data_IF_257819171671
#
_entry.id   IF_257819171671
#
_cell.length_a   1.000
_cell.length_b   1.000
_cell.length_c   1.000
_cell.angle_alpha   90.00
_cell.angle_beta   90.00
_cell.angle_gamma   90.00
#
_symmetry.space_group_name_H-M   'P 1'
#
loop_
_entity.id
_entity.type
_entity.pdbx_description
1 polymer ?
#
# COMPACT_ATOMS: atom_id res chain seq x y z
N UNK A 1 12.58 -2.78 -9.36
CA UNK A 1 11.95 -2.64 -7.77
C UNK A 1 12.18 -1.64 -6.83
N UNK A 2 10.79 -1.16 -7.05
CA UNK A 2 10.63 -0.33 -5.88
C UNK A 2 10.36 0.10 -4.43
N UNK A 3 10.74 0.77 -3.86
CA UNK A 3 11.44 0.39 -1.66
C UNK A 3 10.16 1.66 -1.50
N UNK A 4 9.38 1.51 -0.97
CA UNK A 4 8.80 2.86 -0.19
C UNK A 4 8.53 2.51 1.17
N UNK A 5 7.42 3.32 1.68
CA UNK A 5 6.70 3.86 2.78
C UNK A 5 5.31 3.72 2.75
N UNK A 6 4.88 3.06 3.89
CA UNK A 6 3.17 3.36 4.34
C UNK A 6 2.82 3.78 5.33
N UNK A 7 1.77 4.56 5.99
CA UNK A 7 1.46 5.09 7.20
C UNK A 7 -0.28 4.74 6.95
N UNK A 8 -0.59 4.12 8.71
CA UNK A 8 -1.53 3.94 8.77
C UNK A 8 -2.39 5.15 9.27
N UNK A 9 -1.38 5.98 10.21
CA UNK A 9 -1.75 7.89 10.21
C UNK A 9 -2.78 7.48 11.58
N UNK A 10 -2.31 6.56 12.92
CA UNK A 10 -3.00 6.50 14.21
C UNK A 10 -2.41 7.10 14.77
N UNK A 11 -3.35 7.93 16.08
CA UNK A 11 -2.80 8.57 17.22
C UNK A 11 -2.86 8.33 18.22
N UNK A 12 -1.73 6.54 18.18
CA UNK A 12 -1.84 5.96 19.16
C UNK A 12 -0.59 6.80 20.52
N UNK A 13 -0.61 6.52 21.77
CA UNK A 13 -0.01 7.41 22.47
C UNK A 13 1.09 6.70 22.69
N UNK A 14 2.59 7.53 22.96
CA UNK A 14 3.63 7.07 22.87
C UNK A 14 3.83 6.42 24.54
N UNK A 15 3.94 5.21 24.42
CA UNK A 15 3.79 4.35 26.40
C UNK A 15 5.03 4.74 27.18
N UNK A 16 6.06 5.60 26.49
CA UNK A 16 7.35 5.83 27.36
C UNK A 16 7.02 6.93 27.95
N UNK A 17 6.05 7.99 27.24
CA UNK A 17 5.85 9.41 27.39
C UNK A 17 4.03 9.74 28.30
N UNK A 18 3.43 8.94 27.68
CA UNK A 18 1.97 8.18 28.04
C UNK A 18 1.15 9.90 26.83
N UNK A 19 2.16 10.54 26.14
CA UNK A 19 1.69 11.31 25.30
C UNK A 19 1.06 11.05 23.97
N UNK A 20 -0.45 10.98 23.77
CA UNK A 20 -0.17 10.87 22.36
C UNK A 20 -0.14 12.30 21.06
N UNK A 21 -0.23 12.26 20.07
CA UNK A 21 -0.14 13.49 19.14
C UNK A 21 -1.72 13.59 19.07
N UNK A 22 -1.60 15.71 18.91
CA UNK A 22 -2.80 15.51 18.05
C UNK A 22 -2.98 15.07 16.92
N UNK A 23 -4.31 15.63 16.28
CA UNK A 23 -4.67 15.05 14.82
C UNK A 23 -3.99 15.94 14.15
N UNK A 24 -3.46 17.31 13.87
CA UNK A 24 -2.81 18.37 13.59
C UNK A 24 -1.50 17.65 13.32
N UNK A 25 -0.87 17.44 14.32
CA UNK A 25 0.64 17.29 14.50
C UNK A 25 1.02 16.00 13.56
N UNK A 26 -0.21 14.73 13.91
CA UNK A 26 -0.15 13.83 12.99
C UNK A 26 -0.03 13.68 11.12
N UNK A 27 -1.33 14.35 11.03
CA UNK A 27 -1.22 14.88 10.02
C UNK A 27 -0.04 15.21 9.24
N UNK A 28 0.69 16.39 9.82
CA UNK A 28 2.18 17.10 9.31
C UNK A 28 3.04 16.56 9.13
N UNK A 29 2.76 15.17 10.41
CA UNK A 29 3.75 14.19 10.43
C UNK A 29 3.90 12.88 8.96
N UNK A 30 2.72 12.91 9.09
CA UNK A 30 2.47 12.12 7.72
C UNK A 30 3.55 12.61 6.45
N UNK A 31 3.03 14.29 6.39
CA UNK A 31 3.77 15.09 4.91
C UNK A 31 5.51 14.97 5.48
N UNK A 32 5.46 14.99 6.78
CA UNK A 32 7.06 15.07 6.68
C UNK A 32 7.94 13.59 6.40
N UNK A 33 7.45 12.87 6.78
CA UNK A 33 7.61 11.29 6.34
C UNK A 33 7.65 11.08 4.75
N UNK A 34 6.73 11.43 4.45
CA UNK A 34 6.71 11.41 2.81
C UNK A 34 7.60 12.39 2.26
N UNK A 35 7.71 13.44 2.13
CA UNK A 35 9.07 14.38 1.53
C UNK A 35 10.40 13.64 2.35
N UNK A 36 10.42 13.25 3.30
CA UNK A 36 12.10 12.84 3.76
C UNK A 36 12.15 11.17 3.05
N UNK A 37 11.19 10.50 3.16
CA UNK A 37 11.06 9.26 2.42
C UNK A 37 11.67 9.52 0.79
N UNK A 38 11.45 10.96 -0.01
CA UNK A 38 11.99 11.19 -1.14
C UNK A 38 13.42 11.57 -0.67
N UNK A 39 13.89 12.40 0.22
CA UNK A 39 14.99 12.98 0.36
C UNK A 39 16.26 11.71 0.47
N UNK A 40 15.29 10.50 1.45
CA UNK A 40 16.71 9.36 1.19
C UNK A 40 16.45 8.53 0.36
N UNK A 41 15.77 8.84 -1.00
CA UNK A 41 16.01 7.80 -2.05
C UNK A 41 14.72 6.97 -1.84
N UNK A 42 13.66 6.58 -1.26
CA UNK A 42 12.69 6.36 -1.62
C UNK A 42 12.21 6.05 -2.66
N UNK A 43 10.88 4.98 -3.68
CA UNK A 43 10.60 5.61 -4.56
C UNK A 43 8.83 5.80 -4.40
N UNK A 44 7.76 5.49 -3.31
CA UNK A 44 6.67 5.42 -2.94
C UNK A 44 6.44 5.92 -1.43
N UNK A 45 5.67 6.80 -1.44
CA UNK A 45 4.72 6.74 0.01
C UNK A 45 3.47 6.70 -0.58
N UNK A 46 2.95 5.96 0.70
CA UNK A 46 1.83 5.18 0.55
C UNK A 46 0.70 5.46 1.96
N UNK A 47 -0.60 6.13 1.64
CA UNK A 47 -1.36 6.39 2.90
C UNK A 47 -2.24 5.69 3.01
N UNK A 48 -2.74 4.70 4.33
CA UNK A 48 -4.06 4.45 4.34
C UNK A 48 -5.26 5.31 4.30
N UNK A 49 -6.40 4.99 4.44
CA UNK A 49 -7.59 5.30 4.05
C UNK A 49 -8.73 4.90 5.46
N UNK A 50 -9.31 5.66 7.00
CA UNK A 50 -10.04 5.18 7.88
C UNK A 50 -10.73 6.42 8.02
N UNK A 51 -11.95 5.32 8.62
CA UNK A 51 -13.25 6.47 8.87
C UNK A 51 -13.14 6.41 10.75
N UNK A 52 -12.45 5.49 11.32
CA UNK A 52 -12.34 5.27 12.95
C UNK A 52 -11.55 5.77 13.32
N UNK A 53 -11.77 6.36 14.64
CA UNK A 53 -10.59 6.66 15.57
C UNK A 53 -10.22 5.39 16.29
N UNK A 54 -8.49 5.23 16.07
CA UNK A 54 -7.72 6.46 16.14
C UNK A 54 -7.03 6.78 14.75
N UNK A 55 -7.57 6.74 13.79
CA UNK A 55 -6.72 7.17 12.41
C UNK A 55 -7.52 8.39 12.12
N UNK A 56 -6.17 9.28 11.33
CA UNK A 56 -6.58 10.64 11.01
C UNK A 56 -6.82 10.52 9.49
N UNK A 57 -6.22 9.52 8.98
CA UNK A 57 -6.30 9.92 7.29
C UNK A 57 -7.48 9.64 6.78
N UNK A 58 -8.55 10.07 6.58
CA UNK A 58 -10.04 10.09 6.18
C UNK A 58 -9.22 10.50 4.82
N UNK A 59 -9.17 11.07 3.81
CA UNK A 59 -9.25 11.99 2.57
C UNK A 59 -7.79 11.46 1.96
N UNK A 60 -7.37 10.45 1.54
CA UNK A 60 -6.09 9.88 0.39
C UNK A 60 -5.44 11.07 -0.36
N UNK A 61 -6.49 11.26 -1.26
CA UNK A 61 -6.28 12.25 -2.15
C UNK A 61 -5.56 13.74 -1.82
N UNK A 62 -6.58 13.89 -0.65
CA UNK A 62 -6.06 15.67 -0.31
C UNK A 62 -4.91 15.67 0.04
N UNK A 63 -4.53 14.33 1.06
CA UNK A 63 -3.06 14.55 1.69
C UNK A 63 -2.16 14.21 0.67
N UNK A 64 -1.93 13.30 -0.43
CA UNK A 64 -1.54 13.46 -1.77
C UNK A 64 -1.34 14.28 -2.40
N UNK A 65 -1.88 14.91 -2.58
CA UNK A 65 -1.66 16.58 -3.45
C UNK A 65 -1.30 17.75 -2.49
N UNK A 66 -1.52 17.51 -1.33
CA UNK A 66 -0.47 18.34 -0.54
C UNK A 66 0.93 18.05 -0.85
N UNK A 67 1.52 16.78 -0.76
CA UNK A 67 2.83 16.17 -0.63
C UNK A 67 2.60 16.28 -2.52
N UNK A 68 2.38 16.12 -3.30
CA UNK A 68 2.61 16.09 -4.85
C UNK A 68 3.25 17.54 -4.92
N UNK A 69 3.01 18.80 -4.24
CA UNK A 69 3.42 19.99 -4.23
C UNK A 69 4.70 20.18 -3.59
N UNK A 70 5.14 19.03 -3.14
CA UNK A 70 6.12 18.86 -1.55
C UNK A 70 7.71 18.27 -2.36
N UNK A 71 7.46 17.74 -3.65
CA UNK A 71 8.02 15.93 -4.02
C UNK A 71 8.20 15.93 -5.84
N UNK A 72 9.44 15.60 -6.01
CA UNK A 72 8.99 15.80 -7.64
C UNK A 72 9.58 14.06 -7.93
N UNK A 73 9.76 13.27 -7.54
CA UNK A 73 10.14 11.47 -8.04
C UNK A 73 8.95 10.82 -7.29
N UNK A 74 8.77 11.19 -6.25
CA UNK A 74 7.85 10.02 -5.32
C UNK A 74 6.52 9.80 -5.54
N UNK A 75 6.54 8.61 -6.31
CA UNK A 75 5.17 7.96 -6.55
C UNK A 75 4.33 7.70 -5.17
N UNK A 76 3.14 8.00 -5.62
CA UNK A 76 2.03 8.97 -4.63
C UNK A 76 0.71 7.13 -4.66
N UNK A 77 0.87 6.89 -3.62
CA UNK A 77 -0.20 5.73 -3.64
C UNK A 77 -1.19 5.90 -2.19
N UNK A 78 -1.97 4.81 -2.01
CA UNK A 78 -3.13 4.46 -0.95
C UNK A 78 -2.90 2.97 -0.41
N UNK A 79 -2.75 2.75 1.09
CA UNK A 79 -2.75 1.55 1.40
C UNK A 79 -3.61 1.33 2.41
N UNK A 80 -5.16 1.67 2.25
CA UNK A 80 -5.98 1.81 1.20
C UNK A 80 -6.52 2.25 0.85
N UNK A 81 -7.31 2.67 -0.51
CA UNK A 81 -8.36 3.58 -0.82
C UNK A 81 -9.28 2.99 -0.43
N UNK A 82 -10.64 2.81 0.25
CA UNK A 82 -11.37 1.80 0.16
C UNK A 82 -12.79 2.06 -0.63
N UNK A 83 -12.43 1.00 -1.75
CA UNK A 83 -13.74 0.78 -2.77
C UNK A 83 -14.89 0.44 -2.47
N UNK A 84 -15.43 0.62 -0.98
CA UNK A 84 -16.85 -0.04 -0.96
C UNK A 84 -17.79 0.85 -0.12
N UNK A 85 -16.46 2.00 0.77
CA UNK A 85 -17.60 3.23 1.59
C UNK A 85 -16.97 4.27 0.60
N UNK A 86 -16.06 4.26 -0.60
CA UNK A 86 -16.68 5.25 -1.78
C UNK A 86 -17.05 4.89 -2.86
N UNK A 87 -17.52 6.36 -3.32
CA UNK A 87 -18.28 5.97 -4.87
C UNK A 87 -17.10 5.89 -6.05
N UNK A 88 -17.26 4.81 -6.90
CA UNK A 88 -16.12 4.82 -7.92
C UNK A 88 -16.21 5.82 -8.90
N UNK A 89 -17.34 6.94 -8.98
CA UNK A 89 -17.36 7.75 -9.66
C UNK A 89 -16.28 8.97 -8.76
N UNK A 90 -16.18 8.91 -8.17
CA UNK A 90 -15.47 9.96 -7.47
C UNK A 90 -14.06 8.86 -6.77
N UNK A 91 -13.47 8.42 -6.77
CA UNK A 91 -12.61 7.55 -6.93
C UNK A 91 -11.55 7.83 -8.71
N UNK A 92 -12.65 8.02 -9.28
CA UNK A 92 -12.27 8.20 -10.66
C UNK A 92 -11.61 9.86 -11.09
N UNK A 93 -12.48 10.46 -10.36
CA UNK A 93 -12.41 11.53 -10.62
C UNK A 93 -10.97 12.23 -9.72
N UNK A 94 -10.99 11.77 -8.09
CA UNK A 94 -9.94 12.20 -7.57
C UNK A 94 -8.52 11.69 -8.08
N UNK A 95 -8.31 10.57 -8.10
CA UNK A 95 -7.27 9.88 -8.72
C UNK A 95 -6.83 10.75 -9.87
N UNK A 96 -7.83 10.68 -11.20
CA UNK A 96 -7.35 11.90 -12.28
C UNK A 96 -7.33 13.18 -12.21
N UNK A 97 -7.75 13.59 -11.05
CA UNK A 97 -7.36 15.45 -10.71
C UNK A 97 -5.33 15.23 -10.48
N UNK A 98 -5.82 14.37 -9.16
CA UNK A 98 -4.15 13.51 -8.58
C UNK A 98 -3.35 13.22 -9.61
N UNK A 99 -3.42 12.79 -10.62
CA UNK A 99 -2.30 12.39 -11.33
C UNK A 99 -1.94 13.51 -12.39
N UNK A 100 -3.08 14.77 -12.51
CA UNK A 100 -2.57 15.92 -13.47
C UNK A 100 -1.42 16.74 -11.94
N UNK A 101 -1.98 16.80 -11.13
CA UNK A 101 -1.23 17.43 -10.29
C UNK A 101 0.07 16.99 -9.59
N UNK A 102 0.18 15.49 -10.24
CA UNK A 102 1.50 15.17 -9.48
C UNK A 102 2.44 14.53 -11.18
N UNK A 103 2.23 15.23 -11.81
CA UNK A 103 2.83 14.97 -13.18
C UNK A 103 3.03 13.28 -13.65
N UNK A 104 1.76 12.87 -13.54
CA UNK A 104 2.32 11.19 -13.50
C UNK A 104 2.32 9.91 -12.66
N UNK A 105 3.10 10.55 -11.55
CA UNK A 105 3.50 9.63 -10.24
C UNK A 105 2.43 9.50 -9.24
N UNK A 106 1.60 8.87 -10.01
CA UNK A 106 0.49 8.22 -8.98
C UNK A 106 0.06 6.92 -9.56
N UNK A 107 -0.13 5.92 -7.97
CA UNK A 107 -0.79 4.68 -8.64
C UNK A 107 -1.66 4.67 -7.31
N UNK A 108 -2.67 3.91 -7.34
CA UNK A 108 -3.81 3.61 -5.90
C UNK A 108 -3.48 1.84 -5.55
N UNK A 109 -4.07 1.48 -4.02
CA UNK A 109 -4.00 0.43 -3.77
C UNK A 109 -5.14 0.05 -3.52
N UNK A 110 -6.58 -0.37 -4.12
CA UNK A 110 -7.64 -0.64 -3.53
C UNK A 110 -7.77 -1.65 -2.31
N UNK A 111 -8.19 -1.10 -1.64
CA UNK A 111 -9.16 -2.37 -0.66
C UNK A 111 -10.14 -2.11 -0.09
N UNK A 112 -11.15 -3.21 0.14
CA UNK A 112 -12.59 -3.74 0.43
C UNK A 112 -12.82 -2.79 1.90
N UNK A 113 -11.78 -3.06 2.64
CA UNK A 113 -11.89 -2.20 4.16
C UNK A 113 -12.67 -3.63 4.85
N UNK A 114 -12.41 -3.64 6.52
CA UNK A 114 -12.82 -4.58 7.22
C UNK A 114 -13.16 -4.23 8.33
N UNK A 115 -13.22 -2.90 8.77
CA UNK A 115 -13.55 -2.12 10.09
C UNK A 115 -15.30 -2.29 9.92
N UNK A 116 -15.97 -3.26 10.33
CA UNK A 116 -17.61 -3.61 10.53
C UNK A 116 -18.25 -2.09 10.84
N UNK A 117 -17.75 -1.29 11.97
CA UNK A 117 -18.53 -0.35 12.13
C UNK A 117 -18.58 0.54 11.23
N UNK A 118 -17.68 0.63 10.41
CA UNK A 118 -17.74 1.90 9.04
C UNK A 118 -18.84 1.75 8.50
N UNK A 119 -19.13 0.58 7.74
CA UNK A 119 -20.13 0.54 6.57
C UNK A 119 -21.23 1.20 6.52
N UNK A 120 -21.56 0.83 8.23
CA UNK A 120 -23.35 1.90 8.05
C UNK A 120 -22.98 3.31 8.15
N UNK A 121 -21.92 3.85 8.21
CA UNK A 121 -21.75 5.23 8.27
C UNK A 121 -21.76 6.00 7.05
N UNK A 122 -21.64 5.04 5.69
CA UNK A 122 -21.35 5.31 4.42
C UNK A 122 -23.26 4.41 3.83
N UNK A 123 -23.91 3.96 4.38
CA UNK A 123 -25.03 3.38 4.08
C UNK A 123 -24.89 1.60 3.44
N UNK A 124 -23.78 1.41 3.85
CA UNK A 124 -23.25 -0.06 3.19
C UNK A 124 -23.06 -1.00 4.10
N UNK A 125 -23.06 -2.16 3.87
CA UNK A 125 -23.17 -3.77 4.80
C UNK A 125 -22.09 -4.24 4.73
N UNK A 126 -21.08 -4.37 5.34
CA UNK A 126 -19.66 -5.60 5.38
C UNK A 126 -20.32 -6.87 4.97
N UNK A 127 -21.34 -7.50 5.04
CA UNK A 127 -21.92 -8.79 4.38
C UNK A 127 -21.70 -8.43 2.61
N UNK A 128 -21.70 -7.65 1.79
CA UNK A 128 -21.85 -7.40 0.78
C UNK A 128 -20.64 -6.81 0.17
N UNK A 129 -19.30 -6.86 1.65
CA UNK A 129 -18.13 -6.18 1.46
C UNK A 129 -17.16 -6.31 -0.53
N UNK A 130 -17.29 -7.97 -0.42
CA UNK A 130 -16.79 -8.62 -1.74
C UNK A 130 -17.48 -8.18 -2.90
N UNK A 131 -18.69 -8.36 -3.14
CA UNK A 131 -19.58 -8.27 -4.18
C UNK A 131 -19.42 -6.88 -4.59
N UNK A 132 -19.71 -5.45 -3.59
CA UNK A 132 -19.68 -4.12 -3.91
C UNK A 132 -18.27 -3.82 -4.20
N UNK A 133 -17.26 -4.37 -3.49
CA UNK A 133 -15.73 -4.00 -4.20
C UNK A 133 -15.70 -4.45 -5.62
N UNK A 134 -16.04 -5.69 -5.91
CA UNK A 134 -16.17 -6.23 -7.17
C UNK A 134 -16.90 -5.25 -8.73
N UNK A 135 -18.38 -4.94 -7.88
CA UNK A 135 -19.12 -4.49 -8.94
C UNK A 135 -18.41 -3.01 -9.06
N UNK A 136 -17.89 -2.00 -7.72
CA UNK A 136 -17.68 -0.59 -7.66
C UNK A 136 -16.26 -0.49 -8.98
N UNK A 137 -15.04 -1.55 -8.79
CA UNK A 137 -13.90 -2.03 -9.55
C UNK A 137 -14.43 -1.67 -11.19
N UNK A 138 -15.22 -2.56 -11.67
CA UNK A 138 -15.76 -2.88 -12.53
C UNK A 138 -16.18 -1.69 -13.51
N UNK A 139 -17.04 -0.26 -12.39
CA UNK A 139 -17.55 0.51 -13.03
C UNK A 139 -16.60 1.28 -12.65
N UNK A 140 -14.94 2.23 -12.07
CA UNK A 140 -14.00 2.62 -11.98
C UNK A 140 -13.03 2.51 -13.33
N UNK A 141 -13.12 1.37 -13.70
CA UNK A 141 -12.18 1.11 -14.90
C UNK A 141 -12.86 1.34 -16.25
N UNK A 142 -14.13 1.44 -15.91
CA UNK A 142 -14.89 1.92 -17.09
C UNK A 142 -15.08 3.22 -17.46
N UNK A 143 -15.09 4.53 -16.58
CA UNK A 143 -15.00 5.30 -16.13
C UNK A 143 -13.38 6.03 -16.53
N UNK A 144 -12.44 5.61 -16.15
CA UNK A 144 -11.12 5.78 -16.81
C UNK A 144 -11.03 5.51 -18.13
N UNK A 145 -11.55 4.53 -18.86
CA UNK A 145 -11.14 3.92 -20.40
C UNK A 145 -12.44 4.51 -20.99
N UNK A 146 -13.53 4.33 -21.04
CA UNK A 146 -14.97 4.92 -21.58
C UNK A 146 -14.91 6.52 -21.84
N UNK A 147 -15.29 7.19 -22.98
CA UNK A 147 -15.61 8.34 -23.06
C UNK A 147 -16.73 8.90 -22.07
N UNK A 148 -18.32 7.92 -22.51
CA UNK A 148 -19.51 8.18 -21.79
C UNK A 148 -19.90 6.49 -21.54
N UNK A 149 -20.09 6.50 -20.28
CA UNK A 149 -20.69 5.11 -19.75
C UNK A 149 -21.85 5.54 -19.15
N UNK A 150 -22.72 4.34 -19.71
CA UNK A 150 -24.34 3.28 -19.37
C UNK A 150 -23.85 2.66 -18.23
N UNK A 151 -24.12 2.81 -17.00
CA UNK A 151 -24.23 1.97 -15.81
C UNK A 151 -25.50 1.29 -14.84
N UNK A 152 -25.80 0.39 -14.64
CA UNK A 152 -26.73 -0.34 -14.08
C UNK A 152 -26.32 -1.63 -13.30
N UNK A 153 -26.01 -1.12 -12.19
CA UNK A 153 -25.75 -1.89 -11.00
C UNK A 153 -26.37 -2.56 -9.49
N UNK A 154 -26.03 -3.15 -8.58
CA UNK A 154 -26.97 -3.80 -7.64
C UNK A 154 -26.48 -2.48 -6.66
N UNK A 155 -25.40 -1.89 -6.48
CA UNK A 155 -25.63 -1.47 -5.29
C UNK A 155 -24.98 0.63 -5.35
N UNK A 156 -25.26 1.18 -6.73
CA UNK A 156 -25.84 2.50 -6.60
C UNK A 156 -26.56 2.56 -7.87
N UNK A 157 -26.91 3.63 -7.79
CA UNK A 157 -27.66 4.59 -8.90
C UNK A 157 -27.48 4.06 -10.24
N UNK A 158 -28.09 4.08 -11.37
CA UNK A 158 -27.78 4.26 -12.81
C UNK A 158 -26.91 5.61 -13.09
N UNK A 159 -26.16 5.19 -13.97
CA UNK A 159 -25.58 6.46 -14.54
C UNK A 159 -26.17 5.90 -16.40
N UNK A 160 -26.31 7.41 -17.31
CA UNK A 160 -26.46 7.33 -18.36
C UNK A 160 -26.25 8.88 -19.15
N UNK A 161 -25.15 7.86 -20.12
CA UNK A 161 -24.34 9.02 -20.68
C UNK A 161 -23.26 9.43 -19.96
N UNK A 162 -23.04 9.34 -18.80
CA UNK A 162 -22.07 9.97 -17.69
C UNK A 162 -20.58 10.21 -17.96
N UNK A 163 -19.88 11.40 -18.36
CA UNK A 163 -18.69 11.24 -18.48
C UNK A 163 -17.80 11.61 -17.59
N UNK A 164 -16.88 10.73 -17.40
CA UNK A 164 -15.59 11.29 -15.74
C UNK A 164 -14.89 12.76 -16.19
N UNK A 165 -14.55 13.24 -15.61
CA UNK A 165 -13.84 14.33 -15.71
C UNK A 165 -13.23 14.91 -14.42
N UNK A 166 -12.12 15.15 -14.22
CA UNK A 166 -10.97 15.28 -15.38
C UNK A 166 -10.53 14.08 -16.21
N UNK A 167 -10.25 13.45 -17.06
CA UNK A 167 -9.82 12.48 -17.85
C UNK A 167 -8.32 11.72 -17.13
N UNK A 168 -8.11 10.22 -17.06
CA UNK A 168 -6.68 10.16 -16.84
C UNK A 168 -5.75 11.00 -17.61
N UNK A 169 -4.50 11.52 -17.14
CA UNK A 169 -3.16 12.10 -17.22
C UNK A 169 -2.96 11.00 -18.93
N UNK A 170 -3.21 11.75 -20.53
CA UNK A 170 -2.74 11.30 -21.50
C UNK A 170 -3.17 10.11 -21.77
N UNK A 171 -4.89 10.20 -20.82
CA UNK A 171 -5.33 9.17 -21.37
C UNK A 171 -4.87 7.54 -20.79
N UNK A 172 -4.08 7.66 -20.01
CA UNK A 172 -3.80 6.32 -19.37
C UNK A 172 -4.09 6.54 -17.88
N UNK A 173 -4.74 5.38 -17.62
CA UNK A 173 -5.35 5.34 -16.12
C UNK A 173 -4.29 5.02 -14.92
N UNK A 174 -4.32 5.71 -13.76
CA UNK A 174 -3.39 5.35 -13.33
C UNK A 174 -3.32 3.72 -12.93
N UNK A 175 -2.38 3.29 -12.90
CA UNK A 175 -1.76 1.65 -12.30
C UNK A 175 -2.85 1.53 -11.13
N UNK A 176 -3.46 0.27 -10.71
CA UNK A 176 -4.15 -0.29 -9.48
C UNK A 176 -3.08 -1.54 -9.16
N UNK A 177 -3.15 -1.22 -7.89
CA UNK A 177 -3.09 -2.41 -7.07
C UNK A 177 -3.83 -2.89 -6.38
N UNK A 178 -4.15 -4.49 -6.11
CA UNK A 178 -5.40 -5.18 -5.39
C UNK A 178 -4.93 -5.32 -3.88
N UNK A 179 -5.37 -4.85 -2.52
CA UNK A 179 -4.59 -4.76 -1.57
C UNK A 179 -5.30 -6.09 -0.64
N UNK A 180 -4.91 -7.07 -0.35
CA UNK A 180 -5.54 -7.95 0.71
C UNK A 180 -4.57 -8.65 1.47
N UNK A 181 -5.43 -9.10 2.87
CA UNK A 181 -4.82 -10.13 4.21
C UNK A 181 -5.40 -11.22 3.49
N UNK A 182 -6.18 -11.69 2.99
CA UNK A 182 -7.55 -12.65 3.72
C UNK A 182 -8.35 -12.90 2.38
N UNK A 183 -8.67 -12.47 1.36
CA UNK A 183 -9.66 -12.55 0.29
C UNK A 183 -8.77 -13.07 -0.81
N UNK A 184 -9.28 -14.56 -0.84
CA UNK A 184 -8.94 -14.96 -2.36
C UNK A 184 -9.55 -14.44 -3.49
N UNK A 185 -10.87 -13.52 -3.75
CA UNK A 185 -11.64 -13.09 -4.48
C UNK A 185 -10.68 -11.82 -4.79
N UNK A 186 -10.18 -11.29 -3.85
CA UNK A 186 -9.29 -9.76 -4.83
C UNK A 186 -8.24 -10.09 -5.08
N UNK A 187 -7.63 -11.22 -4.67
CA UNK A 187 -6.42 -12.24 -5.53
C UNK A 187 -6.61 -12.52 -6.72
N UNK A 188 -8.18 -13.22 -7.14
CA UNK A 188 -8.87 -13.95 -8.17
C UNK A 188 -9.19 -12.10 -9.12
N UNK A 189 -9.85 -11.10 -8.75
CA UNK A 189 -9.74 -9.54 -9.36
C UNK A 189 -8.75 -9.18 -9.86
N UNK A 190 -7.78 -9.26 -9.18
CA UNK A 190 -6.16 -8.71 -9.75
C UNK A 190 -5.89 -9.44 -11.02
N UNK A 191 -5.94 -10.56 -10.79
CA UNK A 191 -5.23 -11.13 -11.57
C UNK A 191 -6.53 -11.66 -13.15
N UNK A 192 -7.81 -11.46 -12.71
CA UNK A 192 -9.04 -11.10 -13.98
C UNK A 192 -8.39 -10.04 -15.22
N UNK A 193 -8.25 -9.35 -14.33
CA UNK A 193 -7.97 -7.47 -14.79
C UNK A 193 -6.67 -7.66 -15.59
N UNK A 194 -5.25 -8.31 -14.97
CA UNK A 194 -3.89 -8.20 -15.29
C UNK A 194 -3.72 -7.04 -14.60
N UNK A 195 -4.01 -6.90 -13.09
CA UNK A 195 -3.79 -5.64 -12.24
C UNK A 195 -2.53 -6.04 -11.60
N UNK A 196 -1.85 -5.26 -10.71
CA UNK A 196 -1.16 -5.53 -9.24
C UNK A 196 -1.73 -6.36 -7.90
N UNK A 197 -1.45 -6.70 -7.20
CA UNK A 197 -1.50 -7.86 -6.24
C UNK A 197 -0.89 -7.49 -5.05
N UNK A 198 -1.46 -6.53 -3.84
CA UNK A 198 -0.33 -6.39 -2.90
C UNK A 198 -0.91 -6.93 -1.57
N UNK A 199 -0.45 -8.46 -1.78
CA UNK A 199 -0.01 -9.03 -0.60
C UNK A 199 -0.59 -8.27 0.98
N UNK A 200 -0.44 -7.45 1.54
CA UNK A 200 -0.61 -6.52 2.61
C UNK A 200 -0.20 -7.57 3.80
N UNK A 201 1.41 -8.01 3.80
CA UNK A 201 1.81 -9.57 4.68
C UNK A 201 2.39 -8.64 6.05
N UNK A 202 1.43 -7.96 7.11
CA UNK A 202 1.92 -7.32 8.03
C UNK A 202 1.70 -8.07 8.75
N UNK A 203 1.09 -8.89 9.68
CA UNK A 203 0.76 -9.80 10.99
C UNK A 203 0.60 -10.98 10.86
N UNK A 204 0.61 -11.88 9.32
CA UNK A 204 0.22 -13.04 9.36
C UNK A 204 1.45 -14.00 8.33
N UNK A 205 1.63 -15.10 9.23
CA UNK A 205 2.77 -16.06 8.77
C UNK A 205 2.78 -16.37 7.26
N UNK A 206 4.01 -16.43 6.37
CA UNK A 206 4.47 -16.62 5.08
C UNK A 206 3.87 -17.20 4.45
N UNK A 207 3.35 -18.58 5.16
CA UNK A 207 2.17 -19.90 4.67
C UNK A 207 1.09 -19.41 3.35
N UNK A 208 0.90 -18.34 4.77
CA UNK A 208 -0.70 -18.32 4.20
C UNK A 208 -0.48 -16.93 3.02
N UNK A 209 0.50 -16.58 2.99
CA UNK A 209 0.64 -15.58 1.52
C UNK A 209 1.21 -15.66 0.53
N UNK A 210 1.63 -17.50 0.98
CA UNK A 210 2.39 -17.91 -0.29
C UNK A 210 1.09 -18.53 -1.36
N UNK A 211 0.02 -18.74 -0.32
CA UNK A 211 -1.22 -19.47 -1.06
C UNK A 211 -1.76 -18.32 -1.81
N UNK A 212 -2.00 -17.46 -1.00
CA UNK A 212 -2.95 -16.09 -2.10
C UNK A 212 -1.82 -15.65 -3.36
N UNK A 213 -0.46 -15.61 -2.80
CA UNK A 213 0.18 -14.52 -4.20
C UNK A 213 -0.13 -15.99 -5.25
N UNK A 214 0.51 -17.62 -4.75
CA UNK A 214 0.56 -18.47 -5.70
C UNK A 214 -1.21 -18.48 -6.71
N UNK A 215 -1.96 -18.22 -5.84
CA UNK A 215 -3.15 -18.27 -6.58
C UNK A 215 -3.55 -17.39 -7.99
N UNK A 216 -2.59 -16.18 -7.31
CA UNK A 216 -2.94 -14.53 -8.32
C UNK A 216 -1.98 -15.16 -9.50
N UNK A 217 -0.86 -15.54 -9.35
CA UNK A 217 0.15 -15.92 -10.41
C UNK A 217 -0.43 -16.50 -11.33
N UNK A 218 -1.14 -18.10 -11.26
CA UNK A 218 -1.86 -19.03 -11.74
C UNK A 218 -3.06 -18.63 -12.40
N UNK A 219 -3.56 -17.95 -11.80
CA UNK A 219 -5.09 -17.13 -12.41
C UNK A 219 -4.76 -15.52 -13.26
N UNK A 220 -3.29 -14.80 -12.96
CA UNK A 220 -2.86 -14.31 -13.91
C UNK A 220 -2.40 -14.91 -15.21
N UNK A 221 -1.90 -15.85 -15.00
CA UNK A 221 -1.49 -16.79 -16.55
C UNK A 221 -2.50 -17.67 -17.19
N UNK A 222 -3.34 -17.82 -16.50
CA UNK A 222 -4.73 -18.51 -16.79
C UNK A 222 -5.83 -17.45 -17.91
N UNK A 223 -5.85 -16.28 -17.60
CA UNK A 223 -6.66 -15.04 -17.74
C UNK A 223 -5.83 -14.35 -19.13
N UNK A 224 -4.23 -15.22 -19.62
CA UNK A 224 -3.87 -14.96 -20.60
C UNK A 224 -2.81 -13.52 -20.72
N UNK A 225 -2.45 -13.10 -19.14
CA UNK A 225 -2.00 -11.71 -19.49
C UNK A 225 -0.36 -11.73 -18.69
N UNK A 226 0.42 -13.37 -18.86
CA UNK A 226 1.44 -13.15 -19.17
C UNK A 226 1.85 -14.57 -18.44
N UNK A 227 2.99 -14.87 -18.92
CA UNK A 227 3.64 -16.11 -17.00
C UNK A 227 3.37 -15.37 -15.83
N UNK A 228 3.29 -16.53 -15.58
CA UNK A 228 3.21 -16.26 -13.37
C UNK A 228 4.01 -15.87 -12.65
N UNK A 229 5.30 -15.50 -13.64
CA UNK A 229 6.55 -14.67 -12.94
C UNK A 229 6.04 -13.06 -13.61
N UNK A 230 5.18 -12.98 -14.25
CA UNK A 230 5.09 -11.42 -14.96
C UNK A 230 4.25 -11.24 -13.91
N UNK A 231 3.46 -11.55 -13.53
CA UNK A 231 2.21 -11.01 -12.79
C UNK A 231 3.30 -10.40 -11.47
N UNK A 232 2.61 -9.11 -11.27
CA UNK A 232 2.89 -7.78 -10.37
C UNK A 232 2.70 -8.13 -9.10
N UNK A 233 3.76 -8.39 -7.76
CA UNK A 233 3.31 -8.51 -6.94
C UNK A 233 4.12 -7.45 -5.62
N UNK A 234 3.30 -7.17 -4.92
CA UNK A 234 3.59 -6.26 -3.49
C UNK A 234 3.62 -6.61 -2.17
N UNK A 235 4.54 -6.31 -1.65
CA UNK A 235 4.83 -6.50 0.21
C UNK A 235 4.75 -6.04 0.70
N UNK A 236 4.70 -5.92 1.97
CA UNK A 236 4.52 -4.92 3.04
C UNK A 236 5.53 -5.52 4.32
N UNK A 237 6.02 -4.83 4.77
CA UNK A 237 6.80 -5.31 5.92
C UNK A 237 6.42 -4.20 7.41
N UNK A 238 6.87 -4.67 8.59
CA UNK A 238 7.58 -3.43 9.86
C UNK A 238 8.31 -3.48 10.78
N UNK A 239 8.76 -2.33 10.39
CA UNK A 239 10.75 -2.34 10.68
C UNK A 239 10.31 -1.11 12.12
N UNK A 240 11.79 -1.93 12.80
CA UNK A 240 12.67 -0.75 13.38
C UNK A 240 13.29 -1.35 13.64
N UNK A 241 14.45 -0.06 13.82
CA UNK A 241 15.83 -0.52 13.56
C UNK A 241 16.73 0.13 14.54
N UNK A 242 17.76 -0.37 15.08
CA UNK A 242 18.94 0.99 15.38
C UNK A 242 20.42 -0.41 15.04
N UNK A 243 21.10 0.61 14.88
CA UNK A 243 22.83 -0.06 14.52
C UNK A 243 23.15 -1.45 15.22
N UNK A 244 22.56 -1.73 16.57
CA UNK A 244 22.72 -2.46 17.48
C UNK A 244 21.41 -3.27 17.47
N UNK A 245 21.27 -4.19 17.34
CA UNK A 245 19.81 -5.54 17.03
C UNK A 245 19.29 -5.48 18.99
N UNK A 246 20.56 -5.47 20.04
CA UNK A 246 19.81 -5.74 21.04
C UNK A 246 18.77 -4.26 21.69
N UNK A 247 19.54 -3.37 21.36
CA UNK A 247 19.11 -1.84 21.32
C UNK A 247 17.71 -1.71 20.66
N UNK A 248 18.07 -1.87 19.64
CA UNK A 248 16.38 -2.10 18.77
C UNK A 248 15.36 -2.53 19.54
N UNK A 249 15.44 -3.99 19.81
CA UNK A 249 15.12 -4.97 20.68
C UNK A 249 13.98 -4.24 22.28
N UNK A 250 15.29 -3.49 22.34
CA UNK A 250 15.06 -3.42 24.00
C UNK A 250 14.43 -1.74 23.96
N UNK A 251 14.71 -1.27 23.02
CA UNK A 251 13.88 -0.14 22.68
C UNK A 251 12.62 0.34 22.21
N UNK A 252 12.24 -0.59 21.22
CA UNK A 252 10.74 -1.28 20.75
C UNK A 252 9.80 -1.85 21.53
N UNK A 253 10.07 -2.30 22.18
CA UNK A 253 9.64 -3.36 23.48
C UNK A 253 8.34 -2.75 24.11
N UNK A 254 8.26 -1.46 24.62
CA UNK A 254 7.47 -0.46 24.99
C UNK A 254 6.78 -0.46 24.28
N UNK A 255 6.75 -0.14 22.87
CA UNK A 255 5.41 0.20 21.74
C UNK A 255 4.94 -1.25 21.39
N UNK A 256 5.72 -2.58 21.35
CA UNK A 256 4.74 -3.84 21.08
C UNK A 256 4.24 -4.01 22.54
N UNK A 257 4.05 -4.21 23.40
CA UNK A 257 3.98 -4.29 24.71
C UNK A 257 2.53 -3.38 24.48
N UNK A 258 2.47 -2.46 24.46
CA UNK A 258 1.78 -1.60 24.62
C UNK A 258 0.32 -1.04 23.93
N UNK A 259 0.59 -1.74 22.23
CA UNK A 259 0.01 -0.92 21.13
C UNK A 259 -1.24 -2.05 20.66
N UNK A 260 -1.97 -1.70 20.88
CA UNK A 260 -3.20 -2.58 20.29
C UNK A 260 -3.04 -3.51 19.17
N UNK A 261 -1.90 -2.74 18.26
CA UNK A 261 -2.22 -3.72 17.20
C UNK A 261 -1.77 -5.02 17.04
N UNK A 262 -0.52 -5.24 18.40
CA UNK A 262 0.02 -6.51 18.06
C UNK A 262 -0.81 -7.15 19.04
N UNK A 263 -1.84 -6.31 19.66
CA UNK A 263 -2.54 -7.39 20.62
C UNK A 263 -2.05 -8.05 22.15
N UNK A 264 -2.68 -8.88 22.80
CA UNK A 264 -2.11 -9.58 23.92
C UNK A 264 -1.41 -11.45 24.07
N UNK A 265 -1.04 -11.40 22.56
CA UNK A 265 -0.54 -12.57 21.93
C UNK A 265 0.68 -12.88 22.01
N UNK A 266 1.39 -13.55 20.83
CA UNK A 266 2.45 -13.56 21.44
C UNK A 266 3.68 -12.79 21.58
N UNK A 267 4.85 -13.13 22.20
CA UNK A 267 6.23 -12.03 22.81
C UNK A 267 6.88 -11.65 21.65
N UNK A 268 7.17 -10.11 21.54
CA UNK A 268 8.27 -9.52 20.84
C UNK A 268 8.89 -10.81 19.92
N UNK A 269 9.64 -11.46 20.17
CA UNK A 269 10.64 -12.61 19.76
C UNK A 269 9.71 -13.33 18.90
N UNK A 270 8.41 -14.10 19.64
CA UNK A 270 7.80 -14.82 18.78
C UNK A 270 7.12 -13.91 17.19
N UNK A 271 6.57 -12.89 17.37
CA UNK A 271 5.94 -11.94 16.94
C UNK A 271 7.03 -11.95 15.29
N UNK A 272 8.23 -11.06 15.67
CA UNK A 272 9.49 -11.39 15.16
C UNK A 272 9.79 -12.40 14.02
N UNK A 273 9.87 -13.40 14.44
CA UNK A 273 10.20 -14.54 14.21
C UNK A 273 9.13 -15.22 12.75
N UNK A 274 7.73 -15.40 13.24
CA UNK A 274 6.91 -15.54 12.62
C UNK A 274 5.64 -14.46 11.72
N UNK A 275 6.26 -13.19 11.76
CA UNK A 275 5.26 -11.96 11.06
C UNK A 275 6.51 -11.32 10.46
N UNK A 276 5.82 -10.92 9.61
CA UNK A 276 7.60 -9.88 8.54
C UNK A 276 7.64 -8.58 9.53
N UNK A 277 7.07 -8.63 10.46
CA UNK A 277 8.02 -7.78 11.43
C UNK A 277 9.49 -8.02 11.77
N UNK A 278 9.97 -6.79 11.57
CA UNK A 278 11.98 -6.76 11.91
C UNK A 278 11.95 -5.44 12.82
N UNK A 279 12.64 -6.45 14.44
CA UNK A 279 13.20 -5.42 15.31
C UNK A 279 14.56 -5.95 15.16
N UNK A 280 15.53 -4.70 15.13
CA UNK A 280 16.65 -5.41 14.90
C UNK A 280 17.75 -3.85 14.37
N UNK A 281 19.26 -4.90 13.91
CA UNK A 281 19.64 -4.29 12.90
C UNK A 281 19.53 -3.90 11.42
N UNK A 282 19.86 -3.25 11.13
CA UNK A 282 19.61 -3.13 9.19
C UNK A 282 20.00 -4.22 8.43
N UNK A 283 21.14 -4.83 8.77
CA UNK A 283 21.37 -6.19 8.07
C UNK A 283 20.53 -7.04 8.77
N UNK A 284 19.63 -7.25 9.42
CA UNK A 284 18.30 -7.91 10.06
C UNK A 284 17.62 -7.75 9.03
N UNK A 285 17.39 -6.71 8.60
CA UNK A 285 16.27 -6.10 7.80
C UNK A 285 16.25 -6.29 6.22
N UNK A 286 17.74 -6.68 5.81
CA UNK A 286 17.84 -7.03 4.79
C UNK A 286 17.77 -8.50 4.36
N UNK A 287 18.45 -9.10 5.69
CA UNK A 287 18.20 -10.24 5.44
C UNK A 287 16.31 -10.85 5.16
N UNK A 288 15.80 -10.38 6.13
CA UNK A 288 14.27 -10.94 6.05
C UNK A 288 13.66 -10.21 4.84
N UNK A 289 13.86 -9.17 4.19
CA UNK A 289 13.42 -8.81 3.18
C UNK A 289 14.11 -9.74 1.68
N UNK A 290 15.20 -9.92 2.05
CA UNK A 290 15.06 -11.00 0.72
C UNK A 290 15.10 -12.23 1.22
N UNK A 291 14.99 -12.82 1.93
CA UNK A 291 14.17 -13.77 2.35
C UNK A 291 12.30 -14.06 1.74
N UNK A 292 12.00 -12.46 1.78
CA UNK A 292 10.65 -12.69 1.21
C UNK A 292 10.82 -12.99 0.14
N UNK A 293 11.78 -12.95 -1.18
CA UNK A 293 12.15 -13.29 -2.46
C UNK A 293 11.93 -14.91 -2.26
N UNK A 294 12.58 -15.59 -1.69
CA UNK A 294 12.88 -16.59 -1.53
C UNK A 294 11.44 -17.53 -1.22
N UNK A 295 10.50 -16.88 -0.61
CA UNK A 295 9.53 -17.59 -0.35
C UNK A 295 8.12 -17.03 -0.96
N UNK A 296 8.51 -16.08 -1.71
CA UNK A 296 7.00 -15.60 -2.69
C UNK A 296 7.69 -15.73 -4.14
N UNK A 297 8.52 -15.73 -4.07
CA UNK A 297 9.37 -15.43 -5.93
C UNK A 297 9.64 -13.92 -6.32
N UNK A 298 10.15 -13.51 -6.87
CA UNK A 298 10.58 -12.08 -7.34
C UNK A 298 9.02 -11.41 -7.49
N UNK A 299 8.94 -9.77 -6.66
CA UNK A 299 8.21 -8.91 -6.51
C UNK A 299 8.33 -7.85 -6.67
N UNK A 300 7.81 -6.58 -7.60
CA UNK A 300 7.88 -5.51 -7.92
C UNK A 300 7.72 -4.20 -7.15
N UNK A 301 7.36 -4.07 -5.31
CA UNK A 301 6.81 -3.29 -4.62
C UNK A 301 7.37 -3.66 -2.59
N UNK A 302 7.97 -3.12 -2.68
CA UNK A 302 8.30 -3.22 -0.62
C UNK A 302 7.97 -2.33 -0.55
N UNK A 303 6.62 -2.10 0.73
CA UNK A 303 6.42 -1.17 1.19
C UNK A 303 6.71 -1.07 3.18
N UNK A 304 7.51 -0.07 3.75
CA UNK A 304 7.39 -0.32 4.82
C UNK A 304 6.94 0.35 6.24
N UNK A 305 6.37 -0.07 6.97
CA UNK A 305 5.67 0.42 8.21
C UNK A 305 7.17 0.98 8.83
N UNK A 306 6.92 2.27 9.38
CA UNK A 306 8.12 2.48 10.30
C UNK A 306 7.29 3.84 11.68
N UNK A 307 6.25 3.89 11.06
CA UNK A 307 5.33 5.41 11.90
C UNK A 307 4.19 4.31 13.04
N UNK A 308 4.24 3.63 13.79
CA UNK A 308 3.58 3.08 14.18
C UNK A 308 3.59 2.65 15.56
N UNK A 309 2.70 2.12 16.09
CA UNK A 309 2.72 2.17 17.61
C UNK A 309 2.98 3.31 18.81
N UNK A 310 2.27 4.06 18.47
CA UNK A 310 3.10 5.45 19.06
C UNK A 310 4.33 6.07 19.22
N UNK A 311 5.08 5.71 17.91
CA UNK A 311 6.54 6.18 17.63
C UNK A 311 6.49 7.42 17.84
N UNK A 312 7.40 8.46 18.16
CA UNK A 312 7.91 9.57 17.73
C UNK A 312 7.78 9.91 16.12
N UNK A 313 7.74 11.18 16.10
CA UNK A 313 8.57 11.68 14.64
C UNK A 313 9.54 11.35 14.27
N UNK A 314 10.47 11.82 15.32
CA UNK A 314 11.87 12.00 15.08
C UNK A 314 12.33 10.22 15.16
N UNK A 315 12.13 9.62 15.94
CA UNK A 315 12.02 8.00 15.92
C UNK A 315 11.20 7.15 14.31
N UNK A 316 11.12 7.86 13.81
CA UNK A 316 10.38 7.62 12.42
C UNK A 316 11.30 7.95 11.43
N UNK A 317 11.73 9.12 11.44
CA UNK A 317 12.50 9.99 10.71
C UNK A 317 14.22 8.66 10.46
N UNK A 318 14.78 8.75 11.42
CA UNK A 318 15.73 7.70 12.23
C UNK A 318 15.48 6.62 11.51
N UNK A 319 14.20 5.96 11.48
CA UNK A 319 14.10 4.49 10.45
C UNK A 319 14.32 5.00 8.92
N UNK A 320 13.68 6.17 8.24
CA UNK A 320 14.13 6.33 7.40
C UNK A 320 15.31 6.89 6.79
N UNK A 321 16.34 7.77 7.30
CA UNK A 321 17.63 7.41 7.56
C UNK A 321 18.14 6.06 7.54
N UNK A 322 18.00 5.32 8.27
CA UNK A 322 18.34 3.67 8.07
C UNK A 322 17.88 3.30 6.93
N UNK A 323 17.11 3.10 6.02
CA UNK A 323 16.61 2.68 5.24
C UNK A 323 17.35 3.26 3.82
N UNK A 324 17.19 4.40 3.76
CA UNK A 324 18.01 5.18 2.74
C UNK A 324 19.45 4.89 2.59
N UNK A 325 20.09 4.95 4.06
CA UNK A 325 21.74 5.01 4.03
C UNK A 325 22.10 3.11 3.54
N UNK A 326 21.45 2.09 4.62
CA UNK A 326 21.87 1.16 4.75
C UNK A 326 21.25 0.11 4.35
N UNK A 327 19.80 0.10 4.11
CA UNK A 327 18.51 -1.21 3.72
C UNK A 327 18.46 -1.01 2.33
N UNK A 328 18.11 -0.21 1.88
CA UNK A 328 17.66 -0.08 -0.10
C UNK A 328 18.67 -0.09 -0.56
N UNK A 329 20.11 0.60 -0.54
CA UNK A 329 20.76 0.76 -1.72
C UNK A 329 21.66 -1.21 -1.73
N UNK A 330 21.46 -1.78 -0.63
CA UNK A 330 21.65 -3.16 -0.45
C UNK A 330 20.97 -3.93 -1.03
N UNK A 331 19.54 -3.70 -1.11
CA UNK A 331 18.70 -4.76 -1.57
C UNK A 331 18.49 -4.03 -2.48
N UNK A 332 18.13 -3.28 -3.61
CA UNK A 332 18.65 -3.01 -4.64
C UNK A 332 19.35 -3.55 -5.64
N UNK A 333 20.53 -3.48 -4.86
CA UNK A 333 21.69 -4.33 -5.81
C UNK A 333 21.30 -6.02 -5.36
N UNK A 334 21.24 -6.18 -4.26
CA UNK A 334 20.91 -7.71 -4.16
C UNK A 334 19.77 -8.09 -5.48
N UNK A 335 18.72 -7.30 -5.81
CA UNK A 335 17.09 -7.77 -5.93
C UNK A 335 17.85 -7.90 -7.81
N UNK A 336 18.35 -6.87 -7.94
CA UNK A 336 19.28 -6.61 -9.50
C UNK A 336 19.72 -8.46 -9.72
N UNK A 337 20.35 -8.63 -9.06
CA UNK A 337 21.13 -9.85 -8.68
C UNK A 337 20.52 -10.81 -9.38
N UNK A 338 20.86 -11.85 -10.71
CA UNK A 338 19.58 -13.07 -11.22
C UNK A 338 18.31 -12.88 -11.38
N UNK A 339 18.25 -11.38 -11.14
CA UNK A 339 16.62 -11.26 -11.72
C UNK A 339 16.86 -11.80 -13.36
N UNK A 340 15.41 -12.76 -13.58
CA UNK A 340 15.15 -13.26 -14.56
C UNK A 340 14.73 -11.57 -15.56
N UNK A 341 15.22 -12.20 -16.98
CA UNK A 341 14.90 -10.92 -17.57
C UNK A 341 13.47 -10.65 -17.96
N UNK A 342 13.08 -11.75 -17.74
CA UNK A 342 10.93 -11.92 -17.95
C UNK A 342 10.71 -11.25 -16.67
N UNK A 343 11.05 -10.93 -15.76
CA UNK A 343 10.41 -10.26 -14.39
C UNK A 343 10.19 -8.86 -14.52
N UNK A 344 9.20 -8.43 -14.77
CA UNK A 344 9.09 -6.49 -15.24
C UNK A 344 9.16 -5.68 -13.75
N UNK A 345 9.48 -4.65 -14.29
CA UNK A 345 9.25 -4.01 -13.32
C UNK A 345 8.02 -3.49 -13.22
N UNK A 346 8.15 -2.63 -11.63
CA UNK A 346 6.72 -2.19 -11.37
C UNK A 346 6.21 -1.16 -12.46
N UNK A 347 5.16 -0.88 -12.77
CA UNK A 347 5.13 -0.23 -13.55
C UNK A 347 4.97 1.28 -13.22
N UNK A 348 4.81 2.54 -14.23
CA UNK A 348 5.15 4.10 -13.71
C UNK A 348 4.06 4.90 -14.87
N UNK A 349 3.50 5.58 -14.49
CA UNK A 349 3.02 6.72 -16.05
C UNK A 349 3.61 6.16 -17.32
N UNK A 350 4.63 6.62 -17.60
CA UNK A 350 5.83 6.12 -18.61
C UNK A 350 5.49 5.37 -19.14
N UNK A 351 6.01 3.84 -18.47
CA UNK A 351 6.06 2.99 -18.84
C UNK A 351 4.44 2.57 -19.35
N UNK A 352 3.62 3.01 -18.32
CA UNK A 352 2.10 2.98 -19.01
C UNK A 352 1.67 3.32 -20.64
N UNK A 353 2.15 4.49 -20.80
CA UNK A 353 2.16 5.14 -21.98
C UNK A 353 2.63 4.49 -22.80
N UNK A 354 4.24 3.67 -22.61
CA UNK A 354 4.83 3.89 -23.66
C UNK A 354 3.98 2.23 -24.10
N UNK A 355 3.46 1.34 -23.38
CA UNK A 355 2.41 0.03 -23.96
C UNK A 355 1.34 0.41 -24.80
N UNK A 356 0.23 1.58 -24.65
CA UNK A 356 -0.17 1.87 -25.27
C UNK A 356 0.06 2.44 -26.41
N UNK A 357 0.91 2.80 -27.22
CA UNK A 357 1.56 2.92 -28.11
C UNK A 357 2.31 1.87 -29.10
N UNK A 358 2.29 0.51 -28.79
CA UNK A 358 2.87 -0.58 -29.17
C UNK A 358 1.45 -1.14 -29.19
#
# INVERSE_FOLDING_TARGET
>A
MQFGIFTVGDVTPDPTTGRAPTEHERIKAMVTLAVHAEEVGLDVFATGEHHNPPFVPSSPTTMLGWIAARTERLILSTSTTLITTDDPVKIAEDFAMLQHLADGRVDLMLGRGNTGPVYPWFGKDIRDGIPLAVENYALLRRLWREESVDWEGKFRTPLRGFTSTPRPLDDVPPFVWHGSIRSPEIAEQAAYYGDGFFANNIFWPKDHFQKLIGLYRRRFEHYGHGTAEQALVGLGGQVFMRPNSQDAVREFRPYFDNAPVYGHGPSLEEFTRDTPLTVGSPDQVIEKTLKFREYFGDYQRQLFLVDHAGLPLNTALEQLDLLGEKVVPVLREEFAKNRPAAVPDAPNHASLLAATQN
#
